data_IF_640815490006
#
_entry.id   IF_640815490006
#
_cell.length_a   1.000
_cell.length_b   1.000
_cell.length_c   1.000
_cell.angle_alpha   90.00
_cell.angle_beta   90.00
_cell.angle_gamma   90.00
#
_symmetry.space_group_name_H-M   'P 1'
#
loop_
_entity.id
_entity.type
_entity.pdbx_description
1 polymer ?
#
# COMPACT_ATOMS: atom_id res chain seq x y z
N UNK A 1 -77.53 -122.88 72.38
CA UNK A 1 -77.73 -122.58 70.74
C UNK A 1 -77.72 -121.32 71.06
N UNK A 2 -77.28 -119.93 71.09
CA UNK A 2 -77.64 -118.68 71.24
C UNK A 2 -78.75 -118.13 70.20
N UNK A 3 -79.17 -117.70 70.53
CA UNK A 3 -80.49 -117.28 69.20
C UNK A 3 -80.30 -116.16 68.13
N UNK A 4 -80.20 -115.94 66.84
CA UNK A 4 -79.98 -115.20 65.73
C UNK A 4 -80.26 -113.96 66.21
N UNK A 5 -81.49 -113.53 67.23
CA UNK A 5 -81.58 -111.93 67.85
C UNK A 5 -80.67 -111.36 68.70
N UNK A 6 -79.78 -112.23 69.43
CA UNK A 6 -78.92 -111.55 70.12
C UNK A 6 -77.66 -110.62 69.65
N UNK A 7 -77.00 -111.21 68.23
CA UNK A 7 -75.65 -111.17 67.50
C UNK A 7 -76.06 -109.54 66.80
N UNK A 8 -77.47 -109.33 66.32
CA UNK A 8 -77.49 -108.14 65.34
C UNK A 8 -77.80 -106.72 66.46
N UNK A 9 -77.97 -106.70 68.32
CA UNK A 9 -78.28 -106.43 69.15
C UNK A 9 -76.78 -105.85 69.19
N UNK A 10 -75.84 -106.48 69.32
CA UNK A 10 -74.47 -106.72 69.84
C UNK A 10 -73.72 -105.44 68.61
N UNK A 11 -74.13 -105.64 67.30
CA UNK A 11 -73.47 -104.89 66.14
C UNK A 11 -74.05 -103.28 66.04
N UNK A 12 -75.58 -103.40 66.38
CA UNK A 12 -75.68 -101.83 66.35
C UNK A 12 -75.11 -101.07 67.65
N UNK A 13 -74.85 -101.83 68.90
CA UNK A 13 -74.03 -100.67 69.51
C UNK A 13 -72.35 -100.88 69.14
N UNK A 14 -71.70 -102.01 68.56
CA UNK A 14 -70.39 -100.93 67.95
C UNK A 14 -70.62 -99.95 67.33
N UNK A 15 -71.47 -100.11 66.23
CA UNK A 15 -71.50 -99.45 65.36
C UNK A 15 -71.98 -97.49 66.06
N UNK A 16 -73.08 -97.27 66.35
CA UNK A 16 -73.11 -96.31 67.57
C UNK A 16 -71.72 -96.04 68.31
N UNK A 17 -71.07 -96.60 68.57
CA UNK A 17 -69.70 -96.20 69.74
C UNK A 17 -68.65 -95.63 68.43
N UNK A 18 -68.51 -96.08 67.30
CA UNK A 18 -68.04 -96.17 66.32
C UNK A 18 -67.96 -94.54 65.55
N UNK A 19 -69.79 -94.04 65.30
CA UNK A 19 -70.15 -92.91 65.06
C UNK A 19 -69.76 -91.88 66.06
N UNK A 20 -70.08 -92.41 67.35
CA UNK A 20 -69.76 -91.34 68.33
C UNK A 20 -68.07 -90.57 68.63
N UNK A 21 -66.87 -91.60 68.55
CA UNK A 21 -65.90 -91.56 68.35
C UNK A 21 -65.33 -90.72 67.06
N UNK A 22 -65.96 -90.83 66.02
CA UNK A 22 -65.68 -90.97 65.30
C UNK A 22 -66.36 -89.25 64.96
N UNK A 23 -67.30 -88.74 65.57
CA UNK A 23 -67.94 -87.24 65.61
C UNK A 23 -66.93 -86.32 66.53
N UNK A 24 -66.80 -86.92 67.44
CA UNK A 24 -65.58 -86.19 67.92
C UNK A 24 -64.17 -85.98 67.82
N UNK A 25 -63.37 -87.13 67.01
CA UNK A 25 -62.22 -86.68 66.54
C UNK A 25 -62.65 -85.05 65.33
N UNK A 26 -63.98 -85.17 64.82
CA UNK A 26 -63.96 -84.24 63.62
C UNK A 26 -64.27 -82.91 63.82
N UNK A 27 -64.67 -82.42 65.14
CA UNK A 27 -64.64 -81.31 65.80
C UNK A 27 -64.18 -80.66 65.95
N UNK A 28 -63.08 -81.55 67.01
CA UNK A 28 -61.49 -81.24 67.33
C UNK A 28 -60.91 -80.71 66.29
N UNK A 29 -60.51 -81.28 64.99
CA UNK A 29 -59.43 -81.11 63.83
C UNK A 29 -60.48 -79.78 63.39
N UNK A 30 -61.09 -79.29 63.24
CA UNK A 30 -62.17 -78.43 62.67
C UNK A 30 -61.97 -77.29 63.48
N UNK A 31 -61.95 -77.25 64.93
CA UNK A 31 -61.42 -76.32 66.02
C UNK A 31 -59.76 -75.71 65.79
N UNK A 32 -59.08 -76.79 65.52
CA UNK A 32 -57.50 -76.42 65.18
C UNK A 32 -57.64 -75.99 63.57
N UNK A 33 -57.97 -76.43 62.86
CA UNK A 33 -58.00 -75.70 61.98
C UNK A 33 -58.79 -74.11 61.49
N UNK A 34 -60.02 -73.71 62.53
CA UNK A 34 -60.74 -71.84 62.66
C UNK A 34 -59.39 -71.37 63.17
N UNK A 35 -58.43 -71.86 64.33
CA UNK A 35 -57.65 -71.73 65.32
C UNK A 35 -55.99 -70.87 64.47
N UNK A 36 -55.98 -71.35 63.32
CA UNK A 36 -54.70 -71.36 62.47
C UNK A 36 -55.34 -70.79 60.79
N UNK A 37 -56.52 -70.23 60.91
CA UNK A 37 -57.48 -69.45 59.16
C UNK A 37 -56.43 -68.79 58.51
N UNK A 38 -55.42 -68.63 59.14
CA UNK A 38 -54.73 -67.47 58.14
C UNK A 38 -53.80 -68.41 57.31
N UNK A 39 -53.05 -69.37 57.31
CA UNK A 39 -52.50 -70.41 57.06
C UNK A 39 -53.19 -70.99 55.59
N UNK A 40 -54.24 -71.62 56.67
CA UNK A 40 -55.54 -72.28 55.70
C UNK A 40 -56.04 -71.52 54.41
N UNK A 41 -56.52 -70.19 54.99
CA UNK A 41 -57.42 -69.62 53.93
C UNK A 41 -57.15 -69.75 52.38
N UNK A 42 -56.38 -69.70 52.15
CA UNK A 42 -56.28 -70.12 50.07
C UNK A 42 -55.82 -71.18 50.07
N UNK A 43 -55.96 -72.46 50.99
CA UNK A 43 -56.32 -73.70 50.07
C UNK A 43 -57.53 -74.02 49.95
N UNK A 44 -57.91 -74.52 49.08
CA UNK A 44 -59.48 -75.18 48.20
C UNK A 44 -59.87 -75.55 49.31
N UNK A 45 -58.91 -77.06 49.76
CA UNK A 45 -59.49 -77.77 50.49
C UNK A 45 -59.92 -77.74 52.02
N UNK A 46 -59.88 -76.44 52.74
CA UNK A 46 -60.30 -75.92 53.97
C UNK A 46 -61.18 -74.61 53.61
N UNK A 47 -61.08 -74.39 52.48
CA UNK A 47 -62.36 -72.82 52.06
C UNK A 47 -63.38 -73.29 52.36
N UNK A 48 -64.30 -74.26 52.41
CA UNK A 48 -65.89 -74.45 53.29
C UNK A 48 -65.89 -74.40 54.66
N UNK A 49 -64.84 -74.78 55.45
CA UNK A 49 -64.45 -74.45 56.69
C UNK A 49 -64.87 -72.20 57.21
N UNK A 50 -64.55 -71.89 56.13
CA UNK A 50 -64.52 -70.54 56.05
C UNK A 50 -65.71 -69.84 56.46
N UNK A 51 -65.88 -68.95 58.00
CA UNK A 51 -66.87 -67.98 58.21
C UNK A 51 -67.52 -66.96 57.04
N UNK A 52 -66.90 -66.36 56.47
CA UNK A 52 -67.13 -65.65 54.79
C UNK A 52 -66.26 -66.13 53.49
N UNK A 53 -66.50 -67.09 53.12
CA UNK A 53 -66.11 -67.98 51.56
C UNK A 53 -66.11 -66.96 50.23
N UNK A 54 -66.75 -65.49 50.20
CA UNK A 54 -66.64 -64.97 49.15
C UNK A 54 -65.00 -63.89 49.39
N UNK A 55 -65.28 -63.55 50.61
CA UNK A 55 -64.06 -62.31 51.31
C UNK A 55 -62.78 -63.23 50.87
N UNK A 56 -62.71 -64.21 51.64
CA UNK A 56 -61.21 -64.67 51.51
C UNK A 56 -60.77 -65.70 49.81
N UNK A 57 -61.97 -66.00 49.18
CA UNK A 57 -61.87 -65.86 47.72
C UNK A 57 -61.48 -64.72 47.06
N UNK A 58 -62.29 -63.73 47.28
CA UNK A 58 -61.72 -62.56 46.39
C UNK A 58 -60.26 -62.24 46.75
N UNK A 59 -60.06 -62.23 48.00
CA UNK A 59 -58.40 -61.71 48.61
C UNK A 59 -57.51 -62.98 48.34
N UNK A 60 -57.69 -64.13 47.92
CA UNK A 60 -56.94 -64.65 47.25
C UNK A 60 -56.27 -64.85 45.99
N UNK A 61 -57.61 -64.81 45.21
CA UNK A 61 -57.61 -63.75 43.58
C UNK A 61 -57.31 -63.07 43.56
N UNK A 62 -56.91 -61.93 44.32
CA UNK A 62 -56.76 -60.56 44.24
C UNK A 62 -55.06 -60.54 44.10
N UNK A 63 -54.97 -61.19 45.47
CA UNK A 63 -53.19 -61.56 45.73
C UNK A 63 -52.55 -62.40 44.49
N UNK A 64 -53.14 -63.70 43.90
CA UNK A 64 -52.61 -64.44 42.68
C UNK A 64 -52.58 -62.90 41.83
N UNK A 65 -53.67 -62.40 41.25
CA UNK A 65 -53.33 -61.84 40.20
C UNK A 65 -52.60 -60.55 40.15
N UNK A 66 -52.60 -59.99 41.67
CA UNK A 66 -50.97 -59.00 41.37
C UNK A 66 -49.34 -59.61 40.93
N UNK A 67 -49.54 -60.60 41.14
CA UNK A 67 -48.44 -61.29 41.11
C UNK A 67 -48.70 -61.65 39.47
N UNK A 68 -49.62 -61.86 39.01
CA UNK A 68 -49.97 -62.25 37.32
C UNK A 68 -50.12 -61.12 36.30
N UNK A 69 -50.17 -59.85 36.92
CA UNK A 69 -50.33 -59.12 36.05
C UNK A 69 -48.96 -58.59 35.90
N UNK A 70 -47.81 -58.52 37.07
CA UNK A 70 -46.26 -58.60 36.06
C UNK A 70 -46.07 -59.21 35.05
N UNK A 71 -46.83 -60.57 35.09
CA UNK A 71 -46.51 -61.42 33.78
C UNK A 71 -47.02 -60.85 32.08
N UNK A 72 -48.48 -60.19 32.72
CA UNK A 72 -49.39 -59.70 31.37
C UNK A 72 -48.51 -58.49 31.13
N UNK A 73 -48.32 -57.78 31.62
CA UNK A 73 -47.58 -56.88 31.58
C UNK A 73 -46.48 -56.79 30.60
N UNK A 74 -45.71 -57.70 30.91
CA UNK A 74 -44.59 -57.76 30.28
C UNK A 74 -44.42 -57.47 28.71
N UNK A 75 -44.81 -58.11 27.96
CA UNK A 75 -45.19 -58.19 26.46
C UNK A 75 -45.53 -56.38 26.27
N UNK A 76 -46.71 -55.56 27.11
CA UNK A 76 -46.72 -54.01 27.06
C UNK A 76 -45.08 -53.45 27.19
N UNK A 77 -44.42 -53.47 28.26
CA UNK A 77 -43.27 -53.25 28.64
C UNK A 77 -42.38 -53.35 27.68
N UNK A 78 -41.90 -54.65 26.98
CA UNK A 78 -41.41 -54.87 26.08
C UNK A 78 -41.29 -53.72 24.54
N UNK A 79 -42.53 -53.87 24.37
CA UNK A 79 -42.73 -52.70 23.20
C UNK A 79 -42.35 -52.11 23.23
N UNK A 80 -42.80 -50.72 24.35
CA UNK A 80 -42.93 -49.59 24.93
C UNK A 80 -41.45 -49.39 24.98
N UNK A 81 -40.55 -50.53 25.58
CA UNK A 81 -39.05 -50.40 25.67
C UNK A 81 -38.38 -50.18 24.22
N UNK A 82 -38.77 -51.49 23.38
CA UNK A 82 -38.11 -51.34 21.94
C UNK A 82 -38.36 -50.45 21.37
N UNK A 83 -39.60 -49.93 21.34
CA UNK A 83 -39.91 -48.44 20.76
C UNK A 83 -39.05 -46.80 20.89
N UNK A 84 -39.04 -46.94 22.89
CA UNK A 84 -37.89 -45.87 23.15
C UNK A 84 -37.09 -46.08 22.50
N UNK A 85 -36.10 -47.31 22.37
CA UNK A 85 -34.50 -47.65 22.12
C UNK A 85 -34.75 -47.36 20.11
N UNK A 86 -35.54 -47.41 19.51
CA UNK A 86 -36.08 -47.16 18.33
C UNK A 86 -35.58 -45.18 17.99
N UNK A 87 -36.51 -44.99 19.17
CA UNK A 87 -36.53 -43.32 18.84
C UNK A 87 -35.43 -42.79 19.42
N UNK A 88 -34.71 -43.32 20.64
CA UNK A 88 -33.46 -42.27 21.13
C UNK A 88 -32.44 -43.17 19.85
N UNK A 89 -32.08 -44.19 19.28
CA UNK A 89 -31.54 -44.58 18.36
C UNK A 89 -31.79 -43.51 17.00
N UNK A 90 -33.22 -43.36 16.79
CA UNK A 90 -33.44 -42.44 16.00
C UNK A 90 -32.83 -40.95 16.09
N UNK A 91 -33.04 -40.17 16.97
CA UNK A 91 -32.43 -39.48 17.41
C UNK A 91 -30.91 -38.98 17.51
N UNK A 92 -30.14 -40.33 17.81
CA UNK A 92 -28.88 -40.20 18.03
C UNK A 92 -27.99 -39.91 16.59
N UNK A 93 -28.94 -40.77 15.88
CA UNK A 93 -28.63 -41.06 14.04
C UNK A 93 -29.02 -39.71 13.23
N UNK A 94 -29.83 -38.82 13.54
CA UNK A 94 -30.10 -37.51 13.64
C UNK A 94 -28.81 -36.30 13.89
N UNK A 95 -28.65 -36.62 14.92
CA UNK A 95 -27.51 -35.76 15.59
C UNK A 95 -26.46 -35.97 15.05
N UNK A 96 -26.54 -37.58 14.55
CA UNK A 96 -24.82 -37.58 14.38
C UNK A 96 -24.48 -37.15 12.68
N UNK A 97 -25.68 -37.29 12.01
CA UNK A 97 -25.79 -36.25 10.34
C UNK A 97 -25.64 -34.92 10.84
N UNK A 98 -26.25 -33.89 11.70
CA UNK A 98 -25.99 -32.78 12.31
C UNK A 98 -24.25 -32.61 12.38
N UNK A 99 -23.89 -33.58 13.07
CA UNK A 99 -22.11 -33.54 13.30
C UNK A 99 -21.25 -33.44 12.12
N UNK A 100 -21.68 -34.80 11.43
CA UNK A 100 -20.94 -34.76 10.26
C UNK A 100 -21.21 -33.42 9.41
N UNK A 101 -22.52 -32.78 9.15
CA UNK A 101 -22.94 -31.77 8.27
C UNK A 101 -21.71 -30.40 9.11
N UNK A 102 -21.81 -30.43 10.29
CA UNK A 102 -21.24 -29.76 10.71
C UNK A 102 -19.31 -29.22 10.64
N UNK A 103 -18.98 -30.63 10.87
CA UNK A 103 -17.46 -30.94 10.75
C UNK A 103 -17.06 -30.57 8.79
N UNK A 104 -18.31 -30.82 7.46
CA UNK A 104 -17.78 -30.68 6.48
C UNK A 104 -17.87 -29.22 6.18
N UNK A 105 -19.04 -28.64 6.74
CA UNK A 105 -18.68 -27.05 6.95
C UNK A 105 -17.64 -26.14 7.55
N UNK A 106 -17.10 -26.97 8.70
CA UNK A 106 -16.14 -26.80 9.21
C UNK A 106 -14.56 -26.73 8.57
N UNK A 107 -14.28 -27.62 7.93
CA UNK A 107 -13.38 -28.44 7.07
C UNK A 107 -13.41 -27.22 5.67
N UNK A 108 -14.64 -26.94 4.92
CA UNK A 108 -14.67 -26.33 3.88
C UNK A 108 -14.46 -25.08 4.43
N UNK A 109 -14.95 -24.37 5.03
CA UNK A 109 -14.46 -23.01 6.15
C UNK A 109 -12.86 -22.79 6.54
N UNK A 110 -12.30 -24.17 6.51
CA UNK A 110 -11.11 -23.83 7.34
C UNK A 110 -9.94 -23.94 5.89
N UNK A 111 -10.24 -24.74 4.65
CA UNK A 111 -9.47 -24.36 3.56
C UNK A 111 -9.76 -23.08 2.80
N UNK A 112 -11.04 -22.74 2.64
CA UNK A 112 -11.19 -21.34 2.16
C UNK A 112 -10.81 -20.16 2.85
N UNK A 113 -10.57 -20.42 3.82
CA UNK A 113 -9.62 -19.05 4.82
C UNK A 113 -8.31 -19.22 4.98
N UNK A 114 -7.90 -20.60 4.80
CA UNK A 114 -6.09 -20.78 4.61
C UNK A 114 -5.97 -20.45 3.05
N UNK A 115 -6.90 -20.45 1.98
CA UNK A 115 -6.47 -20.20 1.01
C UNK A 115 -6.51 -18.84 0.69
N UNK A 116 -7.34 -18.19 0.85
CA UNK A 116 -7.49 -16.65 0.88
C UNK A 116 -6.18 -15.88 1.96
N UNK A 117 -6.18 -16.63 2.88
CA UNK A 117 -4.82 -15.96 3.69
C UNK A 117 -3.22 -15.85 3.09
N UNK A 118 -3.45 -17.30 2.45
CA UNK A 118 -2.29 -17.32 1.17
C UNK A 118 -2.36 -16.22 0.04
N UNK A 119 -3.69 -15.82 -0.64
CA UNK A 119 -3.36 -15.55 -1.37
C UNK A 119 -3.36 -13.59 -0.83
N UNK A 120 -4.00 -12.89 0.24
CA UNK A 120 -3.52 -12.17 0.44
C UNK A 120 -2.13 -11.60 0.36
N UNK A 121 -1.29 -12.81 1.16
CA UNK A 121 0.31 -12.90 1.71
C UNK A 121 1.08 -12.30 0.01
N UNK A 122 0.18 -12.58 -1.15
CA UNK A 122 0.96 -12.96 -1.98
C UNK A 122 0.39 -11.27 -2.43
N UNK A 123 -0.97 -10.71 -2.22
CA UNK A 123 -0.66 -9.45 -2.89
C UNK A 123 -0.06 -8.45 -2.11
N UNK A 124 0.55 -8.67 -0.72
CA UNK A 124 0.99 -7.67 -0.08
C UNK A 124 2.16 -7.89 -0.63
N UNK A 125 3.37 -9.07 -1.14
CA UNK A 125 4.14 -8.99 -0.99
C UNK A 125 4.40 -8.70 -2.85
N UNK A 126 3.26 -8.02 -3.86
CA UNK A 126 3.08 -7.69 -4.68
C UNK A 126 3.37 -6.14 -4.75
N UNK A 127 2.18 -5.81 -3.58
CA UNK A 127 2.16 -4.23 -3.56
C UNK A 127 3.29 -3.61 -3.03
N UNK A 128 4.19 -4.50 -2.04
CA UNK A 128 5.62 -3.80 -1.85
C UNK A 128 7.20 -3.91 -3.32
N UNK A 129 6.43 -4.49 -4.00
CA UNK A 129 7.14 -4.68 -5.53
C UNK A 129 6.74 -3.41 -6.26
N UNK A 130 5.54 -3.26 -6.13
CA UNK A 130 5.50 -1.95 -7.03
C UNK A 130 5.61 -0.50 -5.66
N UNK A 131 5.57 -0.19 -5.12
CA UNK A 131 5.92 0.04 -4.09
C UNK A 131 7.60 0.30 -4.64
N UNK A 132 8.67 -0.05 -4.29
CA UNK A 132 10.14 -0.25 -4.88
C UNK A 132 10.09 0.61 -5.85
N UNK A 133 9.22 0.21 -6.81
CA UNK A 133 9.14 0.21 -8.19
C UNK A 133 8.94 2.02 -8.65
N UNK A 134 8.00 2.22 -7.83
CA UNK A 134 7.73 3.86 -7.72
C UNK A 134 8.66 4.73 -6.88
N UNK A 135 9.41 4.34 -6.20
CA UNK A 135 10.59 4.43 -5.18
C UNK A 135 11.68 5.01 -6.35
N UNK A 136 12.37 3.70 -6.74
CA UNK A 136 13.43 3.78 -7.91
C UNK A 136 13.06 4.62 -8.94
N UNK A 137 11.53 5.02 -9.85
CA UNK A 137 11.17 5.69 -10.66
C UNK A 137 11.67 7.26 -10.16
N UNK A 138 10.99 7.15 -8.39
CA UNK A 138 10.96 8.73 -8.14
C UNK A 138 12.79 9.01 -8.03
N UNK A 139 13.54 8.44 -7.48
CA UNK A 139 15.13 8.44 -7.23
C UNK A 139 15.60 9.04 -9.01
N UNK A 140 14.90 8.13 -9.91
CA UNK A 140 15.87 8.40 -11.45
C UNK A 140 15.29 9.83 -12.01
N UNK A 141 13.71 9.78 -11.41
CA UNK A 141 13.15 11.81 -12.25
C UNK A 141 13.93 12.55 -11.04
N UNK A 142 14.32 12.35 -9.96
CA UNK A 142 14.91 13.47 -8.76
C UNK A 142 16.28 13.68 -9.58
N UNK A 143 17.08 12.38 -10.11
CA UNK A 143 18.24 12.89 -10.34
C UNK A 143 18.85 13.17 -11.89
N UNK A 144 17.65 13.04 -12.44
CA UNK A 144 18.18 13.62 -14.30
C UNK A 144 17.44 14.90 -13.54
N UNK A 145 16.02 15.20 -12.84
CA UNK A 145 15.77 16.96 -12.95
C UNK A 145 16.93 17.91 -12.37
N UNK A 146 17.88 17.34 -10.98
CA UNK A 146 18.99 17.95 -10.92
C UNK A 146 19.53 17.99 -12.02
N UNK A 147 20.14 16.86 -12.47
CA UNK A 147 21.10 17.33 -13.77
C UNK A 147 20.65 18.07 -14.65
N UNK A 148 19.63 18.14 -15.29
CA UNK A 148 19.01 19.27 -15.88
C UNK A 148 18.97 21.00 -15.89
N UNK A 149 18.93 20.93 -13.76
CA UNK A 149 19.36 22.40 -13.99
C UNK A 149 20.63 22.75 -13.54
N UNK A 150 21.24 21.80 -13.45
CA UNK A 150 22.79 22.14 -13.26
C UNK A 150 23.39 22.57 -14.53
N UNK A 151 22.78 21.54 -15.81
CA UNK A 151 23.47 21.94 -16.90
C UNK A 151 22.57 23.43 -17.33
N UNK A 152 21.81 23.82 -16.94
CA UNK A 152 20.75 24.75 -17.33
C UNK A 152 21.88 25.72 -16.95
N UNK A 153 21.86 25.91 -15.24
CA UNK A 153 22.98 27.06 -14.58
C UNK A 153 24.66 27.10 -15.43
N UNK A 154 24.93 25.90 -15.86
CA UNK A 154 26.25 26.09 -16.08
C UNK A 154 25.67 27.06 -17.90
N UNK A 155 24.95 26.53 -18.39
CA UNK A 155 24.78 27.33 -19.77
C UNK A 155 24.58 28.61 -19.32
N UNK A 156 23.64 29.26 -18.46
CA UNK A 156 23.69 31.07 -18.33
C UNK A 156 24.94 31.38 -17.84
N UNK A 157 26.11 30.58 -17.00
CA UNK A 157 27.18 31.14 -16.54
C UNK A 157 27.94 31.11 -17.81
N UNK A 158 28.04 30.11 -18.72
CA UNK A 158 28.98 30.39 -19.82
C UNK A 158 28.51 31.36 -20.88
N UNK A 159 27.14 32.03 -20.93
CA UNK A 159 26.55 33.00 -21.78
C UNK A 159 26.79 34.54 -21.19
N UNK A 160 26.86 34.35 -19.79
CA UNK A 160 27.27 35.65 -19.15
C UNK A 160 28.59 35.66 -19.26
N UNK A 161 29.50 35.04 -18.71
CA UNK A 161 30.64 34.69 -18.82
C UNK A 161 31.07 35.06 -20.61
N UNK A 162 30.72 34.57 -21.45
CA UNK A 162 30.84 34.74 -22.89
C UNK A 162 30.52 36.56 -22.81
N UNK A 163 29.40 36.99 -22.77
CA UNK A 163 29.11 38.85 -22.57
C UNK A 163 29.68 39.73 -21.92
N UNK A 164 30.12 38.54 -20.77
CA UNK A 164 30.96 39.72 -19.83
C UNK A 164 32.41 39.96 -20.30
N UNK A 165 33.44 40.42 -19.53
CA UNK A 165 34.46 40.51 -19.88
C UNK A 165 35.89 39.69 -20.35
N UNK A 166 35.40 38.28 -19.31
CA UNK A 166 36.78 37.39 -20.14
C UNK A 166 36.06 37.20 -21.98
N UNK A 167 35.01 37.08 -21.90
CA UNK A 167 34.27 36.87 -23.25
C UNK A 167 34.69 38.00 -24.42
N UNK A 168 35.19 39.57 -24.44
CA UNK A 168 35.12 40.37 -24.60
C UNK A 168 36.76 40.57 -25.12
N UNK A 169 37.34 40.12 -24.28
CA UNK A 169 39.00 39.95 -24.48
C UNK A 169 39.39 39.16 -25.54
N UNK A 170 38.39 37.97 -25.70
CA UNK A 170 38.72 36.97 -26.70
C UNK A 170 38.34 37.59 -27.97
N UNK A 171 37.38 38.74 -28.40
CA UNK A 171 36.80 39.37 -29.43
C UNK A 171 37.59 39.87 -29.74
N UNK A 172 38.63 40.93 -29.02
CA UNK A 172 39.49 41.37 -29.05
C UNK A 172 39.05 42.98 -30.51
N UNK A 173 37.98 43.89 -29.74
CA UNK A 173 37.30 44.62 -30.40
C UNK A 173 37.97 46.27 -30.42
N UNK A 174 39.29 46.17 -31.14
CA UNK A 174 40.39 47.05 -30.86
C UNK A 174 40.76 48.08 -31.96
N UNK A 175 41.40 49.16 -32.20
CA UNK A 175 41.74 49.92 -32.69
C UNK A 175 43.10 49.62 -32.97
N UNK A 176 43.98 50.09 -34.59
CA UNK A 176 45.11 50.17 -34.52
C UNK A 176 45.66 51.09 -33.68
N UNK A 177 47.04 50.69 -33.15
CA UNK A 177 47.87 51.38 -31.69
C UNK A 177 48.04 52.63 -32.20
N UNK A 178 48.21 53.19 -34.26
CA UNK A 178 48.59 54.49 -34.96
C UNK A 178 47.97 54.96 -35.11
N UNK A 179 46.26 54.70 -34.86
CA UNK A 179 45.15 55.06 -34.88
C UNK A 179 45.21 56.75 -34.51
N UNK A 180 44.54 57.87 -35.18
CA UNK A 180 45.32 59.24 -34.60
C UNK A 180 44.21 59.88 -34.18
N UNK A 181 44.23 60.29 -33.06
CA UNK A 181 42.79 60.74 -32.07
C UNK A 181 43.52 62.52 -32.08
N UNK A 182 42.12 62.63 -32.36
CA UNK A 182 42.39 64.68 -31.97
C UNK A 182 41.77 64.88 -30.47
N UNK A 183 42.38 65.42 -29.46
CA UNK A 183 42.21 65.78 -28.36
C UNK A 183 40.99 67.31 -28.36
N UNK A 184 40.83 67.95 -27.52
CA UNK A 184 40.33 68.84 -27.14
C UNK A 184 40.64 70.24 -27.04
N UNK A 185 42.10 69.82 -27.18
CA UNK A 185 42.95 71.36 -26.95
C UNK A 185 44.07 71.58 -28.42
N UNK A 186 43.21 70.56 -29.06
CA UNK A 186 43.62 70.70 -30.96
C UNK A 186 44.64 69.90 -31.24
N UNK A 187 45.55 69.40 -30.50
CA UNK A 187 46.74 68.29 -30.25
C UNK A 187 46.04 67.39 -31.30
N UNK A 188 47.07 66.43 -32.14
CA UNK A 188 46.33 65.24 -32.10
C UNK A 188 47.59 64.37 -32.29
N UNK A 189 47.25 63.22 -31.35
CA UNK A 189 47.86 61.87 -30.79
C UNK A 189 47.65 60.81 -31.78
N UNK A 190 48.52 59.98 -31.63
CA UNK A 190 48.25 58.16 -31.48
C UNK A 190 47.65 57.70 -30.52
N UNK A 191 46.24 56.66 -30.82
CA UNK A 191 45.81 56.11 -29.77
C UNK A 191 46.89 55.31 -28.72
N UNK A 192 48.15 54.68 -29.35
CA UNK A 192 49.04 54.01 -28.25
C UNK A 192 49.39 55.28 -27.33
N UNK A 193 49.62 56.73 -27.91
CA UNK A 193 50.09 57.70 -26.49
C UNK A 193 49.37 58.54 -26.37
N UNK A 194 48.11 57.97 -25.91
CA UNK A 194 46.87 58.56 -25.21
C UNK A 194 47.62 58.62 -23.58
N UNK A 195 46.69 59.55 -22.75
CA UNK A 195 46.90 59.92 -21.13
C UNK A 195 45.69 59.27 -20.60
N UNK A 196 45.64 58.95 -19.23
CA UNK A 196 44.56 58.85 -18.87
C UNK A 196 44.09 59.86 -18.18
N UNK A 197 42.80 60.73 -18.48
CA UNK A 197 42.04 61.69 -18.34
C UNK A 197 42.37 62.65 -19.18
N UNK A 198 42.89 62.55 -20.08
CA UNK A 198 43.04 63.01 -21.88
C UNK A 198 41.60 63.49 -22.05
N UNK A 199 41.26 64.49 -22.79
CA UNK A 199 39.93 65.09 -23.51
C UNK A 199 39.68 64.79 -24.98
N UNK A 200 39.21 64.41 -25.37
CA UNK A 200 38.85 64.03 -26.88
C UNK A 200 37.64 65.16 -27.20
N UNK A 201 37.54 65.57 -28.38
CA UNK A 201 36.46 66.43 -29.22
C UNK A 201 35.15 66.06 -28.48
N UNK A 202 34.69 66.83 -28.33
CA UNK A 202 32.91 66.83 -27.53
C UNK A 202 32.95 66.74 -26.05
N UNK A 203 34.11 67.17 -25.62
CA UNK A 203 34.40 66.76 -23.64
C UNK A 203 34.13 65.04 -23.01
N UNK A 204 34.59 64.11 -23.87
CA UNK A 204 34.59 63.15 -23.57
C UNK A 204 35.88 62.95 -22.79
N UNK A 205 35.96 62.26 -21.87
CA UNK A 205 36.84 62.15 -20.85
C UNK A 205 37.79 60.64 -20.77
N UNK A 206 38.79 60.15 -21.47
CA UNK A 206 39.09 59.09 -21.45
C UNK A 206 39.55 58.66 -19.96
N UNK A 207 38.73 57.62 -19.56
CA UNK A 207 39.08 56.63 -18.03
C UNK A 207 39.73 55.58 -18.03
N UNK A 208 39.87 54.82 -19.29
CA UNK A 208 40.59 53.37 -19.17
C UNK A 208 41.30 53.93 -21.02
N UNK A 209 42.16 52.71 -20.53
CA UNK A 209 43.68 52.58 -21.98
C UNK A 209 44.02 50.83 -22.15
N UNK A 210 43.08 50.06 -23.11
CA UNK A 210 43.72 49.24 -22.68
C UNK A 210 44.51 48.25 -23.80
N UNK A 211 45.57 47.61 -23.36
CA UNK A 211 46.81 46.85 -24.35
C UNK A 211 46.17 45.47 -24.58
N UNK A 212 45.70 45.09 -25.91
CA UNK A 212 45.34 43.61 -25.83
C UNK A 212 46.23 43.19 -27.02
N UNK A 213 46.67 41.99 -26.63
CA UNK A 213 47.80 40.90 -27.20
C UNK A 213 47.12 40.67 -28.36
N UNK A 214 47.70 40.98 -29.90
CA UNK A 214 46.59 39.99 -30.99
C UNK A 214 47.35 38.91 -31.55
N UNK A 215 47.79 38.17 -30.45
CA UNK A 215 48.54 36.48 -30.80
C UNK A 215 48.33 35.58 -31.79
N UNK A 216 46.56 36.22 -32.43
CA UNK A 216 46.79 34.71 -33.67
C UNK A 216 46.50 35.56 -34.96
N UNK A 217 46.89 37.10 -34.96
CA UNK A 217 47.19 37.86 -36.47
C UNK A 217 45.75 37.97 -37.33
N UNK A 218 44.77 37.00 -36.80
CA UNK A 218 43.28 36.61 -37.52
C UNK A 218 42.26 37.59 -37.14
N UNK A 219 42.31 38.84 -36.21
CA UNK A 219 41.37 39.79 -36.86
C UNK A 219 41.90 40.90 -37.97
N UNK A 220 41.65 40.56 -38.81
CA UNK A 220 41.29 41.26 -40.04
C UNK A 220 40.70 42.59 -39.70
N UNK A 221 42.05 43.49 -40.21
CA UNK A 221 41.81 44.97 -39.39
C UNK A 221 40.60 45.52 -40.70
N UNK A 222 39.89 46.13 -40.52
CA UNK A 222 38.75 47.08 -41.66
C UNK A 222 39.31 48.17 -41.39
N UNK A 223 39.58 48.70 -42.82
CA UNK A 223 40.08 50.03 -43.73
C UNK A 223 38.89 51.12 -43.53
N UNK A 224 38.85 52.12 -43.08
CA UNK A 224 37.92 53.20 -43.48
C UNK A 224 38.60 54.18 -44.16
N UNK A 225 39.00 54.50 -45.24
CA UNK A 225 39.51 55.48 -46.26
C UNK A 225 39.36 56.70 -46.07
N UNK A 226 40.34 57.23 -45.20
CA UNK A 226 40.22 59.12 -45.15
C UNK A 226 39.12 59.62 -44.57
N UNK A 227 38.95 58.88 -43.77
CA UNK A 227 37.91 59.11 -42.59
C UNK A 227 38.12 59.33 -41.30
N UNK A 228 39.53 59.32 -41.44
CA UNK A 228 40.37 59.34 -39.82
C UNK A 228 41.05 60.65 -39.62
N UNK A 229 41.20 61.81 -38.58
CA UNK A 229 41.77 62.73 -38.39
C UNK A 229 42.64 63.75 -39.44
N UNK A 230 41.94 64.54 -40.18
CA UNK A 230 43.32 65.00 -40.92
C UNK A 230 43.02 64.25 -42.45
N UNK A 231 41.94 63.60 -42.53
CA UNK A 231 41.99 62.44 -43.74
C UNK A 231 42.87 61.53 -43.65
N UNK A 232 43.34 60.74 -42.49
CA UNK A 232 43.83 60.20 -42.80
C UNK A 232 42.94 58.22 -42.28
N UNK A 233 43.21 57.26 -42.85
CA UNK A 233 42.84 55.69 -42.72
C UNK A 233 42.60 55.64 -40.74
N UNK A 234 41.55 55.00 -41.22
CA UNK A 234 41.28 54.41 -39.53
C UNK A 234 41.63 52.95 -39.98
N UNK A 235 42.30 52.06 -38.79
CA UNK A 235 42.37 50.78 -38.96
C UNK A 235 41.92 50.33 -37.56
N UNK A 236 40.79 49.20 -37.56
CA UNK A 236 39.76 48.63 -37.02
C UNK A 236 39.16 47.51 -36.85
N UNK A 237 39.05 46.93 -35.49
CA UNK A 237 39.14 44.88 -35.87
C UNK A 237 37.18 45.15 -36.58
N UNK A 238 36.90 44.00 -37.06
CA UNK A 238 35.88 43.67 -37.72
C UNK A 238 34.68 44.02 -37.00
N UNK A 239 34.76 43.56 -35.78
CA UNK A 239 33.73 43.42 -34.91
C UNK A 239 33.55 44.65 -33.77
N UNK A 240 34.57 45.12 -34.39
CA UNK A 240 34.24 46.54 -33.34
C UNK A 240 32.71 47.43 -33.81
N UNK A 241 32.18 47.85 -32.74
CA UNK A 241 31.06 49.05 -33.24
C UNK A 241 31.30 50.44 -33.78
N UNK A 242 30.53 50.87 -35.01
CA UNK A 242 30.94 51.79 -35.29
C UNK A 242 29.39 52.90 -35.77
N UNK A 243 29.02 53.60 -35.41
CA UNK A 243 27.69 54.17 -36.08
C UNK A 243 27.90 54.68 -37.40
N UNK A 244 26.41 54.10 -38.04
CA UNK A 244 26.52 54.81 -39.19
C UNK A 244 25.17 55.01 -39.40
N UNK A 245 25.35 56.22 -40.51
CA UNK A 245 24.53 57.37 -40.51
C UNK A 245 22.74 57.32 -41.03
N UNK A 246 23.75 56.36 -42.35
CA UNK A 246 22.19 55.61 -43.08
C UNK A 246 21.09 55.15 -42.56
N UNK A 247 21.64 54.12 -41.15
CA UNK A 247 20.58 53.31 -40.57
C UNK A 247 20.60 53.92 -38.92
N UNK A 248 21.24 55.00 -39.23
CA UNK A 248 20.55 55.69 -37.91
C UNK A 248 21.37 54.39 -36.33
N UNK A 249 21.98 53.43 -36.31
CA UNK A 249 22.36 52.71 -35.44
C UNK A 249 23.92 52.25 -35.85
N UNK A 250 24.36 51.87 -34.27
CA UNK A 250 25.48 51.13 -33.93
C UNK A 250 25.22 50.09 -34.48
N UNK A 251 26.62 49.60 -35.80
CA UNK A 251 26.70 48.33 -36.37
C UNK A 251 27.89 48.19 -36.16
N UNK A 252 28.26 46.38 -36.71
CA UNK A 252 30.11 46.10 -36.73
C UNK A 252 30.32 46.67 -38.02
N UNK A 253 31.41 46.77 -37.71
CA UNK A 253 32.37 47.55 -38.88
C UNK A 253 32.79 46.66 -40.16
N UNK A 254 32.57 45.48 -39.89
CA UNK A 254 32.66 44.36 -40.78
C UNK A 254 31.46 44.64 -41.64
N UNK A 255 30.31 44.99 -41.19
CA UNK A 255 28.98 45.44 -41.68
C UNK A 255 29.07 47.03 -41.99
N UNK A 256 29.67 47.41 -42.31
CA UNK A 256 29.62 49.30 -42.64
C UNK A 256 29.61 49.48 -43.53
N UNK A 257 29.52 49.81 -44.91
CA UNK A 257 29.07 50.21 -46.10
C UNK A 257 30.13 50.70 -46.52
N UNK A 258 31.22 51.40 -45.82
CA UNK A 258 32.52 52.13 -46.18
C UNK A 258 33.52 51.22 -45.60
N UNK A 259 33.57 50.58 -44.84
CA UNK A 259 34.80 49.42 -43.99
C UNK A 259 34.75 48.77 -45.86
N UNK A 260 36.67 48.98 -45.80
CA UNK A 260 37.09 47.70 -46.55
C UNK A 260 37.93 46.93 -45.80
N UNK A 261 37.80 45.77 -45.89
CA UNK A 261 38.62 44.31 -45.78
C UNK A 261 39.89 44.81 -45.91
N UNK A 262 40.97 44.89 -45.17
CA UNK A 262 42.89 44.65 -45.67
C UNK A 262 43.67 44.01 -45.07
N UNK A 263 44.98 43.52 -45.49
CA UNK A 263 45.26 42.59 -45.43
C UNK A 263 47.11 43.33 -45.12
N UNK A 264 47.27 44.35 -45.33
CA UNK A 264 48.39 44.96 -45.55
C UNK A 264 49.18 45.26 -44.51
N UNK A 265 48.16 46.15 -43.50
CA UNK A 265 48.53 46.64 -42.19
C UNK A 265 47.96 45.25 -40.88
N UNK A 266 48.86 45.31 -40.25
CA UNK A 266 48.88 44.16 -39.04
C UNK A 266 49.59 44.66 -37.33
N UNK A 267 49.15 43.94 -36.36
CA UNK A 267 50.08 45.19 -35.23
C UNK A 267 49.94 43.52 -33.98
N UNK A 268 50.88 43.36 -33.81
CA UNK A 268 50.94 42.66 -32.37
C UNK A 268 50.21 42.85 -30.95
N UNK A 269 49.40 44.13 -31.42
CA UNK A 269 48.61 44.76 -29.86
C UNK A 269 47.81 45.66 -30.38
N UNK A 270 46.31 45.57 -29.82
CA UNK A 270 45.92 46.60 -30.25
C UNK A 270 45.38 47.54 -29.13
N UNK A 271 44.52 48.69 -29.28
CA UNK A 271 44.57 49.46 -28.45
C UNK A 271 43.60 49.60 -28.83
N UNK A 272 42.39 49.48 -27.20
CA UNK A 272 41.35 50.17 -27.07
C UNK A 272 41.19 51.12 -25.69
N UNK A 273 39.92 52.05 -26.22
CA UNK A 273 39.72 53.86 -25.11
C UNK A 273 38.60 53.13 -24.45
N UNK A 274 38.36 53.05 -23.02
CA UNK A 274 37.17 53.72 -22.19
C UNK A 274 36.59 54.99 -21.92
N UNK A 275 35.72 55.26 -22.57
CA UNK A 275 35.18 56.95 -22.42
C UNK A 275 34.18 57.42 -21.80
N UNK A 276 34.16 58.53 -21.32
CA UNK A 276 32.87 59.03 -20.05
C UNK A 276 31.99 58.69 -21.09
N UNK A 277 31.52 58.38 -22.12
CA UNK A 277 29.75 58.52 -22.37
C UNK A 277 30.15 57.28 -23.29
N UNK A 278 30.64 56.15 -23.41
CA UNK A 278 30.65 55.18 -24.49
C UNK A 278 31.08 55.61 -25.67
N UNK A 279 31.50 56.37 -26.09
CA UNK A 279 31.63 56.92 -27.16
C UNK A 279 33.19 57.54 -27.79
N UNK A 280 33.93 57.07 -28.82
CA UNK A 280 34.95 57.39 -29.54
C UNK A 280 35.30 58.38 -30.62
N UNK A 281 34.77 59.85 -30.80
CA UNK A 281 35.10 60.08 -31.57
C UNK A 281 35.96 60.36 -32.72
N UNK A 282 36.70 59.66 -33.96
CA UNK A 282 37.66 59.43 -35.26
C UNK A 282 37.29 60.52 -36.46
N UNK A 283 38.10 61.30 -36.38
CA UNK A 283 37.36 61.86 -37.30
C UNK A 283 36.43 62.20 -37.61
N UNK A 284 35.48 61.51 -39.04
CA UNK A 284 34.09 61.53 -39.42
C UNK A 284 33.47 60.59 -38.57
N UNK A 285 33.27 59.68 -38.23
CA UNK A 285 33.27 58.26 -37.39
C UNK A 285 32.89 58.17 -36.00
N UNK A 286 32.33 57.75 -35.67
CA UNK A 286 32.03 57.63 -34.00
C UNK A 286 31.73 56.26 -33.86
N UNK A 287 32.51 55.66 -32.58
CA UNK A 287 32.95 54.58 -32.73
C UNK A 287 32.67 54.12 -31.03
N UNK A 288 32.21 52.81 -30.57
CA UNK A 288 31.34 52.75 -29.17
C UNK A 288 32.96 52.31 -28.63
N UNK A 289 32.88 52.30 -27.36
CA UNK A 289 34.42 51.85 -26.71
C UNK A 289 33.92 50.79 -26.42
N UNK A 290 35.19 50.25 -25.38
CA UNK A 290 35.26 48.71 -24.63
C UNK A 290 33.99 48.25 -24.36
N UNK A 291 33.22 49.07 -23.50
CA UNK A 291 32.03 49.16 -22.93
C UNK A 291 30.88 49.05 -23.58
N UNK A 292 30.92 47.72 -24.14
CA UNK A 292 29.53 47.72 -25.14
C UNK A 292 28.24 47.35 -24.03
N UNK A 293 28.25 47.26 -22.88
CA UNK A 293 27.08 46.31 -22.36
C UNK A 293 26.11 47.34 -22.04
N UNK A 294 25.72 48.37 -22.66
CA UNK A 294 24.33 49.08 -22.82
C UNK A 294 23.42 49.14 -24.07
N UNK A 295 23.94 48.28 -24.98
CA UNK A 295 22.96 48.10 -25.90
C UNK A 295 22.25 46.66 -25.66
N UNK A 296 20.74 47.54 -25.23
CA UNK A 296 20.19 46.66 -25.15
C UNK A 296 19.69 46.68 -26.39
N UNK A 297 19.24 45.33 -26.68
CA UNK A 297 18.73 44.70 -28.45
C UNK A 297 17.46 45.02 -28.56
#
# INVERSE_FOLDING_TARGET
>A
MPTFFDNSRLLFVIIGFITITLTMFLFVSITDIKANWANYRCNPIYMPLSDNIEKDFVFCIQNMQTNYMGYLLQPLTYITSTLSTLADQFVGNIDAIRTVLSNVRTFATTILTGIFSVLMSIVVSYQKLIISIKDLAGKLIGSMVSLMYIMYGSMMTIQSSWNGPPGKMVRALCFHPETKIKLKNGQVRFMKDLDLGDVLENDIKIQSIMKINNLENQNNLYKFEKMGVGSSDIYVTGKHMVFCDEIEKFIYVDQHPDAVKQHDISSDWLSCLITSNHRIPIGKLIFWDWEDDEIAY
#
